data_IF_831911084655
#
_entry.id   IF_831911084655
#
_cell.length_a   1.000
_cell.length_b   1.000
_cell.length_c   1.000
_cell.angle_alpha   90.00
_cell.angle_beta   90.00
_cell.angle_gamma   90.00
#
_symmetry.space_group_name_H-M   'P 1'
#
loop_
_entity.id
_entity.type
_entity.pdbx_description
1 polymer ?
#
# COMPACT_ATOMS: atom_id res chain seq x y z
N UNK A 1 15.32 1.68 -9.04
CA UNK A 1 14.00 2.49 -8.56
C UNK A 1 13.47 1.06 -7.60
N UNK A 2 12.52 1.09 -6.78
CA UNK A 2 11.97 0.01 -6.06
C UNK A 2 10.43 0.15 -6.20
N UNK A 3 9.63 -1.18 -7.02
CA UNK A 3 8.42 -0.81 -7.32
C UNK A 3 7.67 -2.33 -6.26
N UNK A 4 6.84 -1.40 -5.74
CA UNK A 4 5.69 -2.69 -5.19
C UNK A 4 4.17 -2.54 -5.94
N UNK A 5 4.31 -3.63 -6.32
CA UNK A 5 2.32 -3.81 -6.64
C UNK A 5 1.75 -4.76 -5.76
N UNK A 6 0.99 -4.29 -5.16
CA UNK A 6 0.28 -4.76 -4.05
C UNK A 6 -1.40 -5.57 -4.39
N UNK A 7 -1.43 -6.94 -4.31
CA UNK A 7 -3.07 -7.12 -5.77
C UNK A 7 -3.63 -7.54 -3.48
N UNK A 8 -4.84 -7.73 -3.74
CA UNK A 8 -5.68 -7.99 -2.46
C UNK A 8 -7.55 -8.34 -3.23
N UNK A 9 -7.40 -9.62 -3.36
CA UNK A 9 -8.96 -10.62 -3.43
C UNK A 9 -9.38 -10.58 -2.32
N UNK A 10 -10.86 -10.35 -1.88
CA UNK A 10 -11.51 -10.81 -1.17
C UNK A 10 -12.64 -10.33 -1.52
N UNK A 11 -14.13 -11.33 -0.55
CA UNK A 11 -15.60 -11.18 -1.47
C UNK A 11 -16.18 -10.27 -0.19
N UNK A 12 -17.22 -9.52 -0.52
CA UNK A 12 -18.55 -8.85 0.40
C UNK A 12 -19.83 -9.53 -0.30
N UNK A 13 -19.91 -10.50 0.92
CA UNK A 13 -21.22 -11.59 0.40
C UNK A 13 -21.21 -11.78 -0.92
N UNK A 14 -21.77 -11.58 -2.07
CA UNK A 14 -21.54 -12.50 -3.49
C UNK A 14 -20.64 -11.92 -4.31
N UNK A 15 -20.42 -10.90 -3.55
CA UNK A 15 -19.08 -9.74 -4.57
C UNK A 15 -18.18 -10.35 -4.38
N UNK A 16 -17.25 -10.06 -5.41
CA UNK A 16 -15.65 -10.17 -5.23
C UNK A 16 -14.75 -9.09 -5.78
N UNK A 17 -13.87 -8.22 -4.86
CA UNK A 17 -13.16 -7.35 -5.31
C UNK A 17 -11.87 -7.71 -5.42
N UNK A 18 -11.33 -6.93 -6.63
CA UNK A 18 -9.95 -6.76 -6.82
C UNK A 18 -9.29 -5.48 -6.64
N UNK A 19 -8.64 -5.58 -5.75
CA UNK A 19 -7.76 -4.06 -5.77
C UNK A 19 -6.29 -4.57 -6.13
N UNK A 20 -5.79 -3.48 -7.24
CA UNK A 20 -4.12 -3.81 -7.15
C UNK A 20 -3.82 -1.87 -7.41
N UNK A 21 -2.71 -1.89 -6.41
CA UNK A 21 -1.60 -0.95 -5.88
C UNK A 21 -0.25 -0.79 -6.52
N UNK A 22 0.20 0.04 -6.98
CA UNK A 22 1.54 0.27 -7.49
C UNK A 22 2.12 1.54 -6.73
N UNK A 23 3.09 1.63 -6.50
CA UNK A 23 3.83 2.44 -5.83
C UNK A 23 5.73 2.28 -6.36
N UNK A 24 6.45 3.88 -6.34
CA UNK A 24 7.56 3.90 -7.02
C UNK A 24 8.32 4.40 -6.31
N UNK A 25 9.28 3.54 -5.75
CA UNK A 25 9.81 4.48 -4.99
C UNK A 25 11.18 4.77 -5.25
N UNK A 26 12.21 5.83 -5.72
CA UNK A 26 13.75 6.17 -5.99
C UNK A 26 14.71 4.86 -4.79
N UNK A 27 16.08 4.19 -4.96
CA UNK A 27 16.41 3.13 -4.00
C UNK A 27 17.48 4.43 -3.50
N UNK A 28 17.52 5.45 -3.93
CA UNK A 28 18.38 6.51 -3.58
C UNK A 28 17.75 7.67 -3.01
N UNK A 29 17.66 6.87 -1.38
CA UNK A 29 16.82 8.11 -0.79
C UNK A 29 17.32 9.01 -0.51
N UNK A 30 18.63 9.77 -0.40
CA UNK A 30 19.08 10.70 -0.01
C UNK A 30 18.87 11.56 -1.23
N UNK A 31 19.42 11.79 -2.47
CA UNK A 31 19.00 12.16 -3.65
C UNK A 31 17.33 12.51 -3.74
N UNK A 32 16.66 11.30 -3.51
CA UNK A 32 15.42 11.13 -3.81
C UNK A 32 14.73 10.81 -2.57
N UNK A 33 14.43 11.34 -1.90
CA UNK A 33 13.66 10.65 -0.28
C UNK A 33 11.88 10.56 -0.44
N UNK A 34 11.60 10.92 -1.63
CA UNK A 34 10.09 10.83 -1.75
C UNK A 34 9.80 9.47 -2.90
N UNK A 35 8.43 8.66 -2.68
CA UNK A 35 8.25 8.53 -4.04
C UNK A 35 7.38 9.08 -5.25
N UNK A 36 7.93 8.58 -6.45
CA UNK A 36 7.48 9.17 -7.44
C UNK A 36 6.10 8.91 -7.76
N UNK A 37 5.72 8.35 -7.95
CA UNK A 37 4.13 8.03 -8.05
C UNK A 37 3.15 6.78 -7.04
N UNK A 38 2.12 6.94 -6.99
CA UNK A 38 1.28 5.88 -6.74
C UNK A 38 0.39 5.58 -7.36
N UNK A 39 -0.59 4.46 -7.55
CA UNK A 39 -1.68 4.11 -8.36
C UNK A 39 -2.58 3.30 -7.54
N UNK A 40 -3.86 3.21 -7.34
CA UNK A 40 -4.61 2.06 -6.70
C UNK A 40 -5.69 2.30 -8.21
N UNK A 41 -6.31 1.09 -8.30
CA UNK A 41 -7.64 0.71 -9.33
C UNK A 41 -7.91 -0.54 -8.12
N UNK A 42 -9.22 -0.75 -8.19
CA UNK A 42 -10.63 -1.93 -7.67
C UNK A 42 -11.57 -1.93 -8.87
N UNK A 43 -12.01 -3.41 -8.82
CA UNK A 43 -13.12 -3.66 -9.79
C UNK A 43 -13.36 -4.53 -8.92
N UNK A 44 -14.96 -4.37 -9.21
CA UNK A 44 -15.88 -5.59 -8.34
C UNK A 44 -17.30 -5.95 -9.30
N UNK A 45 -18.11 -6.55 -9.15
CA UNK A 45 -19.19 -6.46 -10.18
C UNK A 45 -19.86 -5.28 -10.57
N UNK A 46 -19.69 -4.50 -9.30
CA UNK A 46 -20.73 -2.90 -9.87
C UNK A 46 -20.11 -1.67 -10.52
N UNK A 47 -18.93 -2.15 -10.65
CA UNK A 47 -18.29 -0.94 -11.59
C UNK A 47 -16.56 -1.40 -11.02
N UNK A 48 -15.86 -0.38 -11.09
CA UNK A 48 -14.37 -0.51 -11.74
C UNK A 48 -14.09 0.93 -10.88
N UNK A 49 -13.19 1.58 -10.57
CA UNK A 49 -12.17 3.05 -9.89
C UNK A 49 -10.59 2.67 -10.29
N UNK A 50 -9.87 3.68 -10.32
CA UNK A 50 -8.58 4.21 -10.90
C UNK A 50 -8.36 5.60 -10.06
N UNK A 51 -7.38 5.75 -9.14
CA UNK A 51 -7.04 6.43 -8.73
C UNK A 51 -5.08 6.47 -8.60
N UNK A 52 -4.46 7.99 -8.64
CA UNK A 52 -3.34 7.92 -9.27
C UNK A 52 -2.52 9.19 -8.68
N UNK A 53 -1.34 9.56 -7.85
CA UNK A 53 -0.60 10.57 -7.78
C UNK A 53 0.25 10.45 -7.97
N UNK A 54 1.06 11.24 -8.80
CA UNK A 54 2.47 11.62 -9.63
C UNK A 54 3.12 13.08 -9.04
N UNK A 55 4.52 12.44 -9.07
CA UNK A 55 5.32 13.67 -7.61
C UNK A 55 4.85 15.13 -8.79
N UNK A 56 5.28 16.02 -8.26
CA UNK A 56 5.64 17.24 -8.63
C UNK A 56 6.56 17.88 -8.13
N UNK A 57 7.05 19.19 -8.30
CA UNK A 57 7.79 19.92 -7.50
C UNK A 57 6.88 20.63 -6.52
N UNK A 58 5.88 20.51 -6.59
CA UNK A 58 4.57 21.24 -5.27
C UNK A 58 4.23 20.73 -4.24
N UNK A 59 4.22 19.43 -4.60
CA UNK A 59 3.50 18.25 -4.08
C UNK A 59 3.24 16.92 -5.02
N UNK A 60 2.26 16.79 -5.10
CA UNK A 60 1.48 15.56 -6.02
C UNK A 60 0.15 16.30 -6.86
N UNK A 61 0.11 15.79 -7.89
CA UNK A 61 -0.96 15.76 -8.76
C UNK A 61 -1.48 14.25 -9.04
N UNK A 62 -3.11 14.82 -8.80
CA UNK A 62 -4.00 13.33 -8.70
C UNK A 62 -4.61 13.10 -9.63
N UNK A 63 -5.63 12.29 -9.62
CA UNK A 63 -6.08 12.09 -10.73
C UNK A 63 -7.00 10.53 -10.13
N UNK A 64 -8.52 10.91 -10.35
CA UNK A 64 -9.45 9.78 -10.10
C UNK A 64 -10.48 9.67 -11.44
N UNK A 65 -10.76 8.36 -11.49
CA UNK A 65 -11.64 7.85 -12.57
C UNK A 65 -12.62 6.57 -11.61
N UNK A 66 -14.15 6.96 -11.70
CA UNK A 66 -15.00 6.54 -10.84
C UNK A 66 -16.43 6.04 -11.99
N UNK A 67 -16.18 4.83 -11.88
CA UNK A 67 -17.37 4.18 -12.30
C UNK A 67 -19.15 5.29 -11.81
N UNK A 68 -18.56 5.30 -9.82
CA UNK A 68 -19.57 5.39 -9.44
C UNK A 68 -20.01 7.41 -9.57
N UNK A 69 -21.13 7.53 -10.13
CA UNK A 69 -21.54 8.69 -10.14
C UNK A 69 -21.31 9.94 -9.40
N UNK A 70 -21.29 9.91 -7.90
CA UNK A 70 -21.00 10.38 -6.74
C UNK A 70 -19.06 10.87 -6.49
N UNK A 71 -18.33 10.39 -6.84
CA UNK A 71 -17.05 10.26 -6.86
C UNK A 71 -16.37 11.22 -8.66
N UNK A 72 -16.91 10.47 -9.68
CA UNK A 72 -17.01 10.60 -10.98
C UNK A 72 -15.64 10.98 -11.32
N UNK A 73 -15.19 11.81 -11.84
CA UNK A 73 -13.64 12.28 -12.67
C UNK A 73 -13.35 12.61 -12.10
N UNK A 74 -12.50 13.28 -11.54
CA UNK A 74 -11.67 14.01 -10.52
C UNK A 74 -10.37 14.70 -10.99
N UNK A 75 -9.29 15.70 -11.34
CA UNK A 75 -8.22 16.06 -11.60
C UNK A 75 -7.97 16.73 -10.24
N UNK A 76 -6.93 16.76 -9.12
CA UNK A 76 -6.53 17.26 -8.21
C UNK A 76 -5.28 17.57 -7.97
N UNK A 77 -4.84 18.76 -6.69
CA UNK A 77 -3.22 18.61 -6.74
C UNK A 77 -3.60 19.04 -4.92
N UNK A 78 -2.10 18.20 -4.59
CA UNK A 78 -2.02 17.73 -2.50
C UNK A 78 -0.23 18.77 -2.80
N UNK A 79 -0.23 19.25 -1.80
CA UNK A 79 0.99 19.55 -0.99
C UNK A 79 2.04 18.70 -0.97
N UNK A 80 3.19 18.69 -0.25
CA UNK A 80 4.23 17.33 -0.19
C UNK A 80 3.84 17.07 1.26
N UNK A 81 3.55 15.39 1.16
CA UNK A 81 3.05 14.66 2.42
C UNK A 81 3.51 13.76 2.14
N UNK A 82 3.95 12.66 2.97
CA UNK A 82 4.45 11.49 3.09
C UNK A 82 2.91 10.59 2.27
N UNK A 83 3.77 9.68 1.50
CA UNK A 83 2.09 8.61 1.23
C UNK A 83 2.08 7.34 2.07
N UNK A 84 1.08 6.90 2.10
CA UNK A 84 1.02 5.37 3.01
C UNK A 84 1.57 4.12 2.34
N UNK A 85 1.18 3.95 1.14
CA UNK A 85 1.54 3.26 0.23
C UNK A 85 3.06 3.47 -0.08
N UNK A 86 3.20 4.65 0.31
CA UNK A 86 5.82 4.47 -0.28
C UNK A 86 5.91 3.71 1.76
N UNK A 87 5.11 3.67 2.41
CA UNK A 87 5.89 3.23 3.84
C UNK A 87 6.25 2.26 4.01
N UNK A 88 5.83 1.43 3.06
CA UNK A 88 6.24 -0.36 2.40
C UNK A 88 7.34 -0.69 1.82
N UNK A 89 7.53 0.18 0.52
CA UNK A 89 9.30 0.70 0.11
C UNK A 89 10.32 1.11 0.62
N UNK A 90 9.27 2.20 1.77
CA UNK A 90 10.99 2.75 2.70
C UNK A 90 10.79 1.73 4.21
N UNK A 91 9.68 0.96 4.31
CA UNK A 91 10.41 -0.28 5.48
C UNK A 91 11.67 -1.31 4.51
N UNK A 92 11.37 -1.66 3.48
CA UNK A 92 12.17 -2.51 2.79
C UNK A 92 13.94 -1.80 2.58
N UNK A 93 13.39 -0.29 2.23
CA UNK A 93 14.51 0.26 2.10
C UNK A 93 15.73 0.76 3.12
N UNK A 94 15.02 1.39 3.98
CA UNK A 94 16.02 1.97 5.32
C UNK A 94 14.59 2.63 6.38
N UNK A 95 14.19 1.78 7.03
CA UNK A 95 13.13 2.16 8.29
C UNK A 95 13.53 3.65 8.88
N UNK A 96 14.88 3.78 8.72
CA UNK A 96 15.01 4.38 9.51
C UNK A 96 14.98 6.17 8.90
N UNK A 97 14.69 5.94 7.84
CA UNK A 97 14.31 6.98 6.93
C UNK A 97 12.98 7.38 7.08
N UNK A 98 12.03 6.49 7.88
CA UNK A 98 10.57 7.00 8.18
C UNK A 98 10.91 8.33 9.48
N UNK A 99 9.76 9.03 9.41
CA UNK A 99 9.48 9.85 9.96
C UNK A 99 9.05 8.84 11.24
N UNK A 100 9.41 9.89 13.13
CA UNK A 100 8.25 9.20 13.64
C UNK A 100 7.68 10.58 14.57
N UNK A 101 7.04 10.49 15.31
CA UNK A 101 6.27 11.76 15.80
C UNK A 101 5.24 12.37 15.11
N UNK A 102 4.28 13.71 15.10
CA UNK A 102 3.58 14.28 14.18
C UNK A 102 4.35 14.17 12.48
N UNK A 103 3.22 13.60 11.85
CA UNK A 103 3.16 13.41 10.41
C UNK A 103 2.27 14.21 9.47
N UNK A 104 2.36 14.52 8.77
CA UNK A 104 1.55 14.79 7.24
C UNK A 104 1.52 13.35 6.29
N UNK A 105 0.14 12.79 6.23
CA UNK A 105 0.54 11.56 5.32
C UNK A 105 -0.58 11.68 4.32
N UNK A 106 -0.97 11.38 3.48
CA UNK A 106 -1.56 10.82 2.77
C UNK A 106 -2.15 9.57 2.21
N UNK A 107 -3.47 9.29 2.80
CA UNK A 107 -3.83 7.10 3.11
C UNK A 107 -4.04 7.07 2.07
N UNK A 108 -3.72 5.43 2.11
CA UNK A 108 -3.76 4.51 0.90
C UNK A 108 -4.77 4.47 -0.09
N UNK A 109 -4.84 4.23 -1.45
CA UNK A 109 -5.78 4.62 -1.88
C UNK A 109 -6.62 3.51 -1.98
N UNK A 110 -6.31 2.15 -1.16
CA UNK A 110 -7.21 1.37 -1.30
C UNK A 110 -8.01 1.61 0.27
N UNK A 111 -7.46 2.18 0.82
CA UNK A 111 -8.39 2.66 2.28
C UNK A 111 -9.05 3.98 1.96
N UNK A 112 -9.10 4.77 1.37
CA UNK A 112 -9.70 6.28 0.62
C UNK A 112 -10.80 5.56 -0.13
N UNK A 113 -10.46 4.78 -1.11
CA UNK A 113 -11.83 3.98 -1.64
C UNK A 113 -12.88 3.27 -0.64
N UNK A 114 -12.15 2.37 -0.11
CA UNK A 114 -13.48 1.85 0.82
C UNK A 114 -13.68 2.61 1.75
N UNK A 115 -12.95 3.34 2.49
CA UNK A 115 -13.71 4.63 3.23
C UNK A 115 -14.69 5.55 2.68
N UNK A 116 -14.61 5.55 1.04
CA UNK A 116 -15.73 6.74 0.50
C UNK A 116 -14.87 7.96 0.86
N UNK A 117 -14.40 8.25 1.22
CA UNK A 117 -13.09 9.38 1.50
C UNK A 117 -12.49 10.43 0.33
N UNK A 118 -12.57 11.67 0.46
CA UNK A 118 -11.50 12.14 -0.38
C UNK A 118 -10.50 12.13 -0.44
N UNK A 119 -9.30 11.85 -1.62
CA UNK A 119 -7.83 11.70 -1.40
C UNK A 119 -7.67 13.22 -0.59
N UNK A 120 -6.94 13.17 0.42
CA UNK A 120 -6.29 14.70 1.47
C UNK A 120 -5.26 14.30 1.74
N UNK A 121 -4.83 15.29 2.61
CA UNK A 121 -3.70 14.99 3.95
C UNK A 121 -4.33 14.76 5.19
N UNK A 122 -3.67 13.86 5.58
CA UNK A 122 -4.31 14.01 6.64
C UNK A 122 -3.17 13.91 7.99
N UNK A 123 -3.48 14.21 9.08
CA UNK A 123 -2.81 14.14 10.30
C UNK A 123 -2.51 12.72 11.03
N UNK A 124 -1.50 12.38 11.46
CA UNK A 124 -0.93 11.16 12.33
C UNK A 124 0.04 11.17 12.59
N UNK A 125 0.21 10.51 14.07
CA UNK A 125 1.51 10.63 14.84
C UNK A 125 1.86 8.73 14.38
N UNK A 126 3.44 9.33 13.58
CA UNK A 126 4.13 8.09 13.52
C UNK A 126 4.79 7.17 14.81
N UNK A 127 5.10 5.82 14.91
CA UNK A 127 5.68 5.37 16.30
C UNK A 127 6.67 4.51 15.11
N UNK A 128 8.07 3.87 15.99
CA UNK A 128 8.69 2.85 15.24
C UNK A 128 9.32 2.25 16.94
N UNK A 129 8.83 0.96 17.04
CA UNK A 129 9.36 0.28 18.00
C UNK A 129 10.14 -0.84 17.89
N UNK A 130 11.36 -0.98 18.63
CA UNK A 130 12.45 -2.37 17.87
C UNK A 130 12.66 -2.86 19.06
N UNK A 131 12.47 -4.28 18.80
CA UNK A 131 12.44 -5.77 19.86
C UNK A 131 13.08 -6.40 19.35
N UNK A 132 14.69 -6.35 19.21
CA UNK A 132 15.13 -7.59 19.07
C UNK A 132 15.39 -8.14 17.25
N UNK A 133 15.29 -9.23 16.87
CA UNK A 133 15.06 -9.70 15.51
C UNK A 133 13.59 -8.66 14.78
N UNK A 134 12.64 -8.10 15.74
CA UNK A 134 11.50 -7.76 14.83
C UNK A 134 11.63 -6.31 15.58
N UNK A 135 10.97 -5.42 14.60
CA UNK A 135 10.59 -3.87 14.64
C UNK A 135 9.09 -3.99 13.90
N UNK A 136 8.49 -3.00 15.01
CA UNK A 136 7.02 -2.13 14.32
C UNK A 136 6.89 -0.90 13.85
N UNK A 137 6.30 -0.96 13.09
CA UNK A 137 5.90 0.61 12.42
C UNK A 137 4.65 0.87 12.33
N UNK A 138 4.14 1.70 13.38
CA UNK A 138 3.03 2.47 13.75
C UNK A 138 2.38 3.34 13.04
N UNK A 139 0.66 3.45 12.53
CA UNK A 139 0.82 5.34 12.09
C UNK A 139 -0.77 5.23 12.92
N UNK A 140 -1.32 5.87 13.87
CA UNK A 140 -2.34 6.33 14.14
C UNK A 140 -2.97 7.67 13.48
N UNK A 141 -3.80 7.70 12.59
CA UNK A 141 -4.42 8.89 12.65
C UNK A 141 -5.24 9.34 13.57
N UNK A 142 -5.40 10.78 13.10
CA UNK A 142 -5.68 11.89 14.37
C UNK A 142 -7.57 12.11 13.54
N UNK A 143 -7.11 12.16 12.83
CA UNK A 143 -8.86 13.05 12.19
C UNK A 143 -9.99 11.43 11.69
N UNK A 144 -9.11 10.55 11.37
CA UNK A 144 -10.11 9.51 10.85
C UNK A 144 -9.63 7.96 12.15
N UNK A 145 -10.53 7.53 12.55
CA UNK A 145 -10.61 6.68 13.12
C UNK A 145 -10.20 5.44 13.16
N UNK A 146 -8.60 5.26 12.62
CA UNK A 146 -7.72 4.70 11.77
C UNK A 146 -6.42 4.34 12.69
N UNK A 147 -5.95 2.97 12.77
CA UNK A 147 -4.60 2.36 13.03
C UNK A 147 -3.97 1.43 11.76
N UNK A 148 -2.83 2.10 11.31
CA UNK A 148 -1.99 0.67 10.61
C UNK A 148 -0.68 0.42 11.42
N UNK A 149 -0.49 -0.78 11.72
CA UNK A 149 0.82 -1.82 12.48
C UNK A 149 1.45 -2.39 11.49
N UNK A 150 2.56 -2.09 11.31
CA UNK A 150 3.55 -2.90 10.35
C UNK A 150 4.46 -3.80 10.49
N UNK A 151 4.58 -4.94 10.73
CA UNK A 151 5.75 -5.66 12.16
C UNK A 151 6.59 -6.11 10.82
N UNK A 152 8.05 -5.91 10.84
CA UNK A 152 9.13 -6.44 9.42
C UNK A 152 10.18 -6.83 10.68
N UNK A 153 11.05 -7.85 9.70
CA UNK A 153 12.56 -8.34 10.36
C UNK A 153 13.37 -7.03 10.43
N UNK A 154 13.78 -6.78 12.01
CA UNK A 154 14.87 -5.39 12.14
C UNK A 154 16.27 -5.42 11.56
N UNK A 155 16.33 -6.77 10.91
CA UNK A 155 17.67 -7.05 10.03
C UNK A 155 17.15 -6.43 8.43
N UNK A 156 18.32 -6.06 7.54
CA UNK A 156 18.07 -6.39 6.01
C UNK A 156 17.76 -7.97 5.75
N UNK A 157 16.63 -7.89 4.71
CA UNK A 157 16.11 -6.92 4.16
C UNK A 157 14.94 -6.52 4.68
N UNK A 158 14.54 -6.85 5.86
CA UNK A 158 13.15 -5.65 6.42
C UNK A 158 12.40 -6.66 5.85
N UNK A 159 11.91 -7.99 6.25
CA UNK A 159 11.00 -8.79 5.86
C UNK A 159 9.69 -8.21 6.50
N UNK A 160 8.87 -7.60 5.62
CA UNK A 160 7.51 -7.23 6.11
C UNK A 160 6.78 -8.94 6.94
N UNK A 161 6.65 -9.22 7.80
CA UNK A 161 5.84 -10.49 8.69
C UNK A 161 4.75 -10.41 8.70
N UNK A 162 4.00 -9.13 8.84
CA UNK A 162 2.95 -8.76 9.20
C UNK A 162 2.04 -7.57 9.23
N UNK A 163 1.11 -7.64 9.27
CA UNK A 163 0.04 -5.88 9.22
C UNK A 163 -0.94 -6.19 9.69
N UNK A 164 -1.62 -5.61 10.62
CA UNK A 164 -2.86 -4.89 10.95
C UNK A 164 -3.35 -3.59 10.90
N UNK A 165 -4.34 -3.43 10.34
CA UNK A 165 -5.32 -2.08 10.70
C UNK A 165 -6.61 -2.14 11.22
N UNK A 166 -6.81 -1.17 12.23
CA UNK A 166 -7.70 -1.19 12.90
C UNK A 166 -8.43 0.20 12.49
N UNK A 167 -9.95 0.06 12.74
CA UNK A 167 -10.73 1.16 11.76
C UNK A 167 -11.78 0.94 12.61
N UNK A 168 -12.23 2.06 13.57
CA UNK A 168 -13.52 2.68 14.31
C UNK A 168 -13.66 2.15 15.59
N UNK A 169 -12.16 1.03 15.86
CA UNK A 169 -12.04 1.05 17.18
C UNK A 169 -12.53 -0.74 17.13
N UNK A 170 -12.96 -1.39 16.11
CA UNK A 170 -13.65 -2.55 16.35
C UNK A 170 -12.98 -2.93 14.91
N UNK A 171 -13.20 -2.64 13.55
CA UNK A 171 -13.12 -3.40 12.76
C UNK A 171 -11.64 -3.55 12.65
N UNK A 172 -11.00 -4.72 12.17
CA UNK A 172 -9.74 -5.25 11.95
C UNK A 172 -9.82 -6.28 10.95
N UNK A 173 -8.77 -5.96 9.58
CA UNK A 173 -7.93 -6.50 9.05
C UNK A 173 -6.62 -6.45 9.00
N UNK A 174 -5.76 -7.82 8.68
CA UNK A 174 -4.67 -8.27 9.08
C UNK A 174 -4.28 -9.15 8.19
N UNK A 175 -3.17 -9.38 7.88
CA UNK A 175 -1.88 -10.32 7.05
C UNK A 175 -1.06 -10.91 7.58
N UNK A 176 -0.76 -11.57 7.49
CA UNK A 176 1.08 -13.02 8.00
C UNK A 176 1.54 -13.04 6.65
N UNK A 177 2.59 -12.94 6.37
CA UNK A 177 3.20 -13.75 5.29
C UNK A 177 3.50 -15.09 5.46
N UNK A 178 3.08 -15.74 4.46
CA UNK A 178 2.88 -17.33 4.64
C UNK A 178 3.87 -17.90 3.51
N UNK A 179 3.92 -17.21 2.70
CA UNK A 179 4.98 -17.76 1.14
C UNK A 179 5.56 -16.44 0.59
N UNK A 180 6.62 -16.94 0.34
CA UNK A 180 8.05 -15.82 -0.22
C UNK A 180 8.83 -16.39 -1.00
N UNK A 181 8.89 -15.51 -2.39
CA UNK A 181 9.97 -16.09 -3.05
C UNK A 181 11.13 -14.82 -3.22
N UNK A 182 12.70 -14.98 -3.01
CA UNK A 182 13.62 -14.28 -3.02
C UNK A 182 14.24 -13.99 -4.35
N UNK A 183 14.64 -12.64 -4.43
CA UNK A 183 15.74 -12.81 -5.52
C UNK A 183 15.48 -13.73 -6.71
N UNK A 184 14.55 -13.56 -7.04
CA UNK A 184 13.47 -14.00 -8.87
C UNK A 184 13.46 -13.08 -9.84
N UNK A 185 13.55 -13.71 -10.39
CA UNK A 185 13.32 -12.48 -11.90
C UNK A 185 11.97 -12.69 -12.74
N UNK A 186 10.95 -12.90 -11.27
CA UNK A 186 9.60 -13.74 -11.80
C UNK A 186 8.82 -12.87 -13.09
N UNK A 187 9.35 -11.79 -13.77
CA UNK A 187 8.63 -11.49 -14.84
C UNK A 187 9.23 -12.80 -16.23
N UNK A 188 10.36 -13.23 -16.00
CA UNK A 188 10.56 -14.34 -17.22
C UNK A 188 9.58 -15.88 -16.66
N UNK A 189 8.83 -15.80 -15.51
CA UNK A 189 7.99 -16.86 -15.10
C UNK A 189 6.92 -17.31 -15.44
N UNK A 190 6.56 -16.68 -16.76
CA UNK A 190 5.39 -16.38 -17.59
C UNK A 190 4.75 -17.55 -18.52
N UNK A 191 5.96 -18.66 -18.84
CA UNK A 191 5.76 -19.88 -19.47
C UNK A 191 4.37 -20.81 -18.64
N UNK A 192 3.74 -21.71 -19.67
CA UNK A 192 2.95 -22.67 -19.28
C UNK A 192 3.47 -23.98 -18.23
N UNK A 193 5.25 -23.87 -18.07
CA UNK A 193 5.73 -24.89 -17.38
C UNK A 193 6.16 -23.85 -15.87
N UNK A 194 5.98 -22.92 -16.09
CA UNK A 194 6.07 -22.06 -14.48
C UNK A 194 4.76 -22.28 -14.12
N UNK A 195 3.75 -22.77 -14.08
CA UNK A 195 2.68 -22.89 -13.97
C UNK A 195 2.49 -23.46 -12.29
N UNK A 196 3.41 -24.30 -11.81
CA UNK A 196 3.56 -24.93 -10.70
C UNK A 196 4.54 -24.14 -9.89
N UNK A 197 5.21 -23.30 -9.92
CA UNK A 197 5.20 -22.05 -8.91
C UNK A 197 4.56 -20.96 -8.43
N UNK A 198 3.60 -21.26 -9.22
CA UNK A 198 1.83 -21.22 -8.29
C UNK A 198 1.69 -21.18 -6.98
N UNK A 199 1.86 -22.91 -6.84
CA UNK A 199 1.46 -23.48 -5.42
C UNK A 199 3.22 -22.90 -4.45
N UNK A 200 4.19 -22.87 -5.05
CA UNK A 200 5.51 -22.27 -4.44
C UNK A 200 4.81 -21.06 -3.71
N UNK A 201 4.28 -20.38 -3.99
CA UNK A 201 3.47 -19.11 -3.30
C UNK A 201 2.07 -18.72 -3.18
N UNK A 202 2.00 -19.90 -2.67
CA UNK A 202 0.51 -20.58 -2.27
C UNK A 202 -1.34 -19.69 -3.15
N UNK A 203 -0.33 -19.46 -4.48
CA UNK A 203 -1.35 -18.87 -5.26
C UNK A 203 -2.49 -19.70 -5.56
N UNK A 204 -3.75 -20.10 -5.62
CA UNK A 204 -4.87 -20.95 -6.11
C UNK A 204 -4.75 -20.75 -7.57
N UNK A 205 -4.85 -21.77 -8.55
CA UNK A 205 -6.00 -22.56 -9.77
C UNK A 205 -6.62 -20.99 -9.88
N UNK A 206 -6.46 -20.41 -11.17
CA UNK A 206 -7.70 -19.42 -11.70
C UNK A 206 -8.52 -20.73 -12.16
N UNK A 207 -9.70 -20.48 -11.46
CA UNK A 207 -10.57 -21.52 -12.65
C UNK A 207 -10.54 -21.41 -13.98
N UNK A 208 -10.16 -22.30 -14.89
CA UNK A 208 -10.28 -22.47 -15.92
C UNK A 208 -11.54 -22.07 -16.59
#
# INVERSE_FOLDING_TARGET
MLKLNALRTFNTGIYSYRTMSSTFQPIDLERYPRALKTNTSVQDWCGQSFSQLNRTTQGWRGELRSYFQSEADQNFELSDALLEDAVWLKLRLSPQSLPTGPIQIIPSGVHTRFAHSPVHIERATAERITQGAMSRYIIRYENIDRELHINYETKFPHIIQSWKEIEDGKRITQAVLTHRLMKSNYWSEHAPQDASKRKTLGLNPIAN
#
